data_IF_301415070996
#
_entry.id   IF_301415070996
#
_cell.length_a   1.000
_cell.length_b   1.000
_cell.length_c   1.000
_cell.angle_alpha   90.00
_cell.angle_beta   90.00
_cell.angle_gamma   90.00
#
_symmetry.space_group_name_H-M   'P 1'
#
loop_
_entity.id
_entity.type
_entity.pdbx_description
1 polymer ?
#
# COMPACT_ATOMS: atom_id res chain seq x y z
N UNK A 1 74.85 50.37 9.57
CA UNK A 1 73.86 49.64 10.13
C UNK A 1 72.90 49.12 9.36
N UNK A 2 73.06 47.89 9.18
CA UNK A 2 72.26 46.64 9.15
C UNK A 2 70.59 46.82 8.84
N UNK A 3 69.94 46.11 7.70
CA UNK A 3 69.15 45.13 8.19
C UNK A 3 68.67 44.24 6.71
N UNK A 4 68.96 42.93 6.95
CA UNK A 4 68.88 42.06 5.87
C UNK A 4 66.94 41.76 6.25
N UNK A 5 66.40 41.66 5.00
CA UNK A 5 65.39 40.24 5.53
C UNK A 5 64.54 40.60 4.09
N UNK A 6 63.87 39.20 3.96
CA UNK A 6 63.74 37.95 3.91
C UNK A 6 62.54 37.28 2.46
N UNK A 7 63.39 36.34 2.35
CA UNK A 7 62.64 35.44 1.13
C UNK A 7 60.87 35.17 1.22
N UNK A 8 59.99 35.32 0.82
CA UNK A 8 58.75 33.76 0.54
C UNK A 8 58.07 33.61 -0.50
N UNK A 9 58.47 32.85 -1.27
CA UNK A 9 57.51 32.09 -2.74
C UNK A 9 56.36 31.83 -1.96
N UNK A 10 55.01 31.90 -2.32
CA UNK A 10 53.79 31.70 -1.99
C UNK A 10 53.60 30.50 -3.29
N UNK A 11 53.75 29.10 -3.24
CA UNK A 11 53.63 28.25 -4.29
C UNK A 11 52.07 28.33 -4.04
N UNK A 12 51.12 28.73 -4.98
CA UNK A 12 49.79 28.22 -4.96
C UNK A 12 49.86 27.44 -5.67
N UNK A 13 49.51 26.04 -5.13
CA UNK A 13 49.12 25.05 -5.82
C UNK A 13 47.42 25.12 -5.80
N UNK A 14 47.02 25.28 -7.47
CA UNK A 14 45.91 25.08 -7.95
C UNK A 14 45.10 23.66 -7.45
N UNK A 15 44.49 23.33 -6.54
CA UNK A 15 44.16 22.61 -6.44
C UNK A 15 42.39 22.43 -7.40
N UNK A 16 42.60 21.50 -8.45
CA UNK A 16 41.28 21.17 -8.97
C UNK A 16 40.19 20.85 -8.52
N UNK A 17 39.04 21.01 -8.38
CA UNK A 17 38.22 20.52 -7.96
C UNK A 17 38.00 18.87 -8.57
N UNK A 18 38.23 17.93 -8.06
CA UNK A 18 37.44 16.67 -7.81
C UNK A 18 36.19 16.31 -8.62
N UNK A 19 35.90 16.75 -9.53
CA UNK A 19 34.63 16.43 -10.42
C UNK A 19 34.57 15.01 -9.85
N UNK A 20 32.80 15.23 -8.42
CA UNK A 20 32.77 14.35 -7.78
C UNK A 20 31.81 13.26 -9.24
N UNK A 21 32.25 11.85 -8.65
CA UNK A 21 31.69 11.04 -9.73
C UNK A 21 30.43 10.72 -9.40
N UNK A 22 29.83 11.12 -9.82
CA UNK A 22 28.41 10.69 -9.45
C UNK A 22 28.01 9.64 -9.61
N UNK A 23 27.98 8.94 -8.42
CA UNK A 23 27.67 7.36 -8.69
C UNK A 23 26.50 7.24 -9.33
N UNK A 24 26.04 6.17 -9.99
CA UNK A 24 25.83 6.02 -10.61
C UNK A 24 24.44 5.63 -9.98
N UNK A 25 23.42 6.55 -10.92
CA UNK A 25 21.70 7.27 -10.04
C UNK A 25 21.14 5.28 -10.04
N UNK A 26 21.45 4.81 -9.30
CA UNK A 26 19.71 3.19 -9.31
C UNK A 26 18.75 4.00 -9.36
N UNK A 27 18.34 3.56 -10.27
CA UNK A 27 16.72 3.84 -10.04
C UNK A 27 16.32 4.13 -8.39
N UNK A 28 15.69 5.11 -8.67
CA UNK A 28 14.75 5.10 -7.28
C UNK A 28 14.03 4.08 -6.92
N UNK A 29 14.64 2.84 -6.54
CA UNK A 29 13.88 2.37 -5.69
C UNK A 29 13.14 2.60 -4.85
N UNK A 30 11.94 1.93 -4.06
CA UNK A 30 11.07 1.92 -3.00
C UNK A 30 12.78 2.52 -1.80
N UNK A 31 12.22 3.56 -0.57
CA UNK A 31 12.95 3.29 0.44
C UNK A 31 12.52 3.20 1.61
N UNK A 32 12.46 1.97 2.52
CA UNK A 32 12.56 1.72 3.83
C UNK A 32 13.55 2.11 4.85
N UNK A 33 13.27 2.27 6.23
CA UNK A 33 13.73 2.98 7.21
C UNK A 33 14.76 1.75 7.42
N UNK A 34 15.67 2.10 7.77
CA UNK A 34 17.09 0.93 8.53
C UNK A 34 16.74 -0.83 9.27
N UNK A 35 15.89 -0.34 10.07
CA UNK A 35 15.16 -0.72 11.05
C UNK A 35 13.45 -1.32 10.31
N UNK A 36 13.86 -1.49 9.29
CA UNK A 36 12.11 -1.88 8.45
C UNK A 36 11.41 -3.06 8.67
N UNK A 37 11.88 -4.10 9.47
CA UNK A 37 12.20 -5.59 9.55
C UNK A 37 11.34 -5.15 10.82
N UNK A 38 10.38 -6.08 10.94
CA UNK A 38 9.44 -5.89 12.46
C UNK A 38 10.10 -6.80 13.66
N UNK A 39 10.42 -6.58 15.16
CA UNK A 39 10.34 -6.92 16.17
C UNK A 39 9.39 -7.37 17.16
N UNK A 40 8.66 -7.75 17.06
CA UNK A 40 7.60 -8.36 18.34
C UNK A 40 6.46 -9.34 17.49
N UNK A 41 6.15 -10.62 18.15
CA UNK A 41 5.45 -11.50 17.46
C UNK A 41 4.41 -11.87 17.54
N UNK A 42 3.37 -10.81 18.58
CA UNK A 42 1.99 -11.61 19.15
C UNK A 42 1.01 -11.74 18.12
N UNK A 43 1.21 -11.90 17.06
CA UNK A 43 -0.44 -11.50 16.02
C UNK A 43 -0.10 -12.16 14.76
N UNK A 44 1.65 -13.01 14.56
CA UNK A 44 1.92 -12.70 12.98
C UNK A 44 1.99 -13.97 12.69
N UNK A 45 1.15 -14.85 12.57
CA UNK A 45 0.42 -16.34 11.64
C UNK A 45 -0.22 -15.57 11.06
N UNK A 46 -1.74 -15.10 11.29
CA UNK A 46 -2.65 -15.16 10.40
C UNK A 46 -2.60 -14.20 9.55
N UNK A 47 -1.93 -12.90 10.05
CA UNK A 47 -1.33 -11.34 9.29
C UNK A 47 -0.15 -11.68 8.34
N UNK A 48 0.72 -12.62 8.67
CA UNK A 48 1.61 -13.33 7.65
C UNK A 48 1.24 -14.46 6.15
N UNK A 49 -0.16 -15.12 6.68
CA UNK A 49 -1.02 -15.60 5.66
C UNK A 49 -1.77 -14.54 4.90
N UNK A 50 -2.44 -13.28 5.28
CA UNK A 50 -3.26 -12.55 4.42
C UNK A 50 -1.90 -11.90 3.24
N UNK A 51 -0.69 -11.45 3.97
CA UNK A 51 0.07 -10.90 2.92
C UNK A 51 0.91 -11.81 2.34
N UNK A 52 1.07 -12.80 2.37
CA UNK A 52 1.34 -13.96 1.99
C UNK A 52 0.23 -14.29 0.66
N UNK A 53 -0.95 -14.55 0.80
CA UNK A 53 -2.10 -14.64 -0.21
C UNK A 53 -1.78 -13.12 -1.18
N UNK A 54 -2.17 -12.36 -0.63
CA UNK A 54 -1.99 -10.85 -1.28
C UNK A 54 -0.55 -10.80 -2.18
N UNK A 55 0.59 -10.75 -1.87
CA UNK A 55 1.28 -11.08 -2.58
C UNK A 55 1.87 -11.68 -3.68
N UNK A 56 1.45 -13.35 -3.55
CA UNK A 56 1.34 -14.36 -4.41
C UNK A 56 0.04 -13.58 -5.55
N UNK A 57 -0.94 -13.33 -5.37
CA UNK A 57 -1.98 -12.71 -6.34
C UNK A 57 -0.87 -11.51 -7.32
N UNK A 58 -0.22 -10.56 -6.52
CA UNK A 58 0.47 -10.20 -7.54
C UNK A 58 1.79 -10.10 -7.79
N UNK A 59 2.33 -11.04 -7.62
CA UNK A 59 3.55 -11.85 -7.97
C UNK A 59 3.71 -12.29 -9.87
N UNK A 60 2.58 -11.83 -10.27
CA UNK A 60 3.01 -11.87 -11.78
C UNK A 60 3.52 -10.70 -12.15
N UNK A 61 3.82 -9.29 -11.27
CA UNK A 61 3.87 -8.12 -12.07
C UNK A 61 5.48 -8.01 -11.92
N UNK A 62 6.38 -8.21 -13.27
CA UNK A 62 8.17 -8.34 -12.76
C UNK A 62 8.65 -7.36 -13.23
N UNK A 63 7.88 -5.83 -13.56
CA UNK A 63 8.31 -4.67 -13.58
C UNK A 63 7.66 -3.89 -12.66
N UNK A 64 8.33 -2.99 -12.59
CA UNK A 64 8.00 -1.48 -11.42
C UNK A 64 6.73 -0.94 -12.75
N UNK A 65 5.52 -0.69 -11.86
CA UNK A 65 4.65 -0.10 -12.51
C UNK A 65 4.79 1.22 -13.25
N UNK A 66 4.26 2.26 -13.82
CA UNK A 66 3.94 3.56 -14.26
C UNK A 66 3.23 3.78 -13.48
N UNK A 67 1.89 3.57 -13.46
CA UNK A 67 0.80 4.06 -12.92
C UNK A 67 -0.17 2.86 -11.86
N UNK A 68 -0.10 3.39 -10.58
CA UNK A 68 -0.77 2.81 -9.41
C UNK A 68 -2.14 2.69 -9.92
N UNK A 69 -3.23 4.18 -9.58
CA UNK A 69 -4.31 3.87 -9.77
C UNK A 69 -4.90 5.28 -10.58
N UNK A 70 -5.74 5.60 -11.27
CA UNK A 70 -5.65 6.83 -11.70
C UNK A 70 -4.77 7.76 -12.70
N UNK A 71 -5.17 9.08 -11.87
CA UNK A 71 -3.92 9.98 -12.24
C UNK A 71 -2.45 9.64 -10.83
N UNK A 72 -2.32 8.63 -10.57
CA UNK A 72 -1.19 8.43 -9.61
C UNK A 72 -0.38 7.43 -10.11
N UNK A 73 1.01 7.91 -9.83
CA UNK A 73 2.26 7.21 -10.28
C UNK A 73 2.66 6.58 -9.42
N UNK A 74 3.53 5.26 -9.51
CA UNK A 74 4.99 4.88 -9.04
C UNK A 74 5.73 5.90 -8.64
N UNK A 75 5.42 5.82 -7.07
CA UNK A 75 6.75 6.50 -6.80
C UNK A 75 6.89 8.46 -6.42
N UNK A 76 5.22 8.92 -6.91
CA UNK A 76 5.10 10.14 -7.06
C UNK A 76 5.18 10.59 -5.51
N UNK A 77 5.68 11.44 -5.72
CA UNK A 77 5.45 12.25 -3.99
C UNK A 77 3.87 12.60 -3.55
N UNK A 78 3.67 12.62 -2.53
CA UNK A 78 2.72 12.25 -1.73
C UNK A 78 1.80 13.45 -2.08
N UNK A 79 2.93 14.70 -1.81
CA UNK A 79 1.98 15.94 -2.22
C UNK A 79 2.10 16.37 -3.66
N UNK A 80 2.12 15.36 -4.51
CA UNK A 80 1.84 15.84 -5.89
C UNK A 80 0.43 15.23 -6.06
N UNK A 81 0.57 13.90 -5.61
CA UNK A 81 -0.54 12.94 -5.82
C UNK A 81 -1.80 13.75 -4.94
N UNK A 82 -1.33 14.28 -3.87
CA UNK A 82 -2.68 14.86 -3.17
C UNK A 82 -3.49 15.96 -4.39
N UNK A 83 -2.15 16.55 -4.76
CA UNK A 83 -3.16 17.80 -5.73
C UNK A 83 -3.72 17.40 -7.50
N UNK A 84 -3.52 15.83 -7.89
CA UNK A 84 -3.82 15.32 -8.97
C UNK A 84 -5.57 14.81 -8.49
N UNK A 85 -5.90 15.10 -6.45
CA UNK A 85 -7.14 14.76 -6.78
C UNK A 85 -8.34 15.99 -6.98
N UNK A 86 -9.36 15.21 -6.62
CA UNK A 86 -10.74 16.34 -7.40
C UNK A 86 -10.57 17.39 -5.74
N UNK A 87 -11.38 18.77 -6.25
CA UNK A 87 -11.85 19.58 -5.78
C UNK A 87 -12.32 19.40 -4.14
N UNK A 88 -12.22 19.85 -3.35
CA UNK A 88 -12.93 19.99 -1.86
C UNK A 88 -12.26 18.80 -1.06
N UNK A 89 -11.44 17.92 -1.56
CA UNK A 89 -10.66 16.93 -0.36
C UNK A 89 -9.84 17.17 0.56
N UNK A 90 -10.49 16.66 1.24
CA UNK A 90 -9.41 17.30 3.12
C UNK A 90 -8.56 16.48 3.22
N UNK A 91 -7.55 16.37 3.76
CA UNK A 91 -6.98 15.86 4.79
C UNK A 91 -7.56 14.91 6.07
N UNK A 92 -7.56 14.09 6.54
CA UNK A 92 -8.30 13.16 7.39
C UNK A 92 -7.43 13.06 8.70
N UNK A 93 -6.41 12.52 8.14
CA UNK A 93 -5.25 11.75 9.30
C UNK A 93 -3.65 11.27 8.36
N UNK A 94 -2.46 11.17 8.99
CA UNK A 94 -1.33 10.95 8.67
C UNK A 94 -1.10 10.09 10.09
N UNK A 95 -0.10 9.37 9.58
CA UNK A 95 0.47 8.06 10.64
C UNK A 95 1.33 7.55 9.87
N UNK A 96 2.49 6.94 10.82
CA UNK A 96 3.50 6.00 10.81
C UNK A 96 2.60 4.67 10.75
N UNK A 97 3.20 3.74 9.85
CA UNK A 97 2.42 2.38 9.82
C UNK A 97 3.56 1.70 11.15
N UNK A 98 2.69 1.35 12.82
CA UNK A 98 3.55 0.67 13.93
C UNK A 98 3.74 -0.75 13.78
N UNK A 99 2.81 -1.05 12.70
CA UNK A 99 1.90 -3.09 13.06
C UNK A 99 3.31 -3.51 12.51
N UNK A 100 3.43 -4.47 13.79
CA UNK A 100 4.11 -5.83 13.74
C UNK A 100 5.04 -6.78 12.77
N UNK A 101 3.86 -6.97 11.41
CA UNK A 101 4.19 -7.40 10.08
C UNK A 101 4.38 -6.58 9.19
N UNK A 102 4.56 -5.40 9.26
CA UNK A 102 4.75 -3.67 8.53
C UNK A 102 6.44 -3.76 8.54
N UNK A 103 6.50 -2.88 7.45
CA UNK A 103 8.20 -2.50 7.59
C UNK A 103 8.38 -0.97 8.42
N UNK A 104 8.26 -1.39 9.75
CA UNK A 104 8.20 -0.45 11.00
C UNK A 104 8.91 0.63 10.28
N UNK A 105 8.47 2.16 10.49
CA UNK A 105 9.22 3.26 10.46
C UNK A 105 9.05 3.57 9.44
N UNK A 106 8.35 2.81 8.42
CA UNK A 106 9.12 2.88 6.95
C UNK A 106 7.79 3.44 5.86
N UNK A 107 6.95 2.74 6.30
CA UNK A 107 5.77 3.64 5.86
C UNK A 107 4.58 4.40 6.58
N UNK A 108 4.58 5.53 5.79
CA UNK A 108 3.44 6.34 6.24
C UNK A 108 2.38 6.57 5.09
N UNK A 109 0.73 6.39 6.24
CA UNK A 109 -0.28 6.40 5.54
C UNK A 109 -1.00 7.95 5.51
N UNK A 110 -1.37 8.60 4.54
CA UNK A 110 -2.25 9.92 4.28
C UNK A 110 -3.76 9.10 3.91
N UNK A 111 -4.42 9.56 4.64
CA UNK A 111 -5.73 9.65 4.65
C UNK A 111 -6.67 10.87 4.06
N UNK A 112 -7.03 11.28 3.16
CA UNK A 112 -8.01 11.87 2.87
C UNK A 112 -9.54 12.06 2.41
N UNK A 113 -10.45 12.65 3.05
CA UNK A 113 -11.71 12.17 3.07
C UNK A 113 -12.02 13.07 1.86
N UNK A 114 -13.00 12.42 1.30
CA UNK A 114 -13.04 12.63 -0.46
C UNK A 114 -15.06 13.33 -0.03
N UNK A 115 -15.13 14.65 -0.25
CA UNK A 115 -16.58 15.07 -0.01
C UNK A 115 -17.44 15.28 -1.65
N UNK A 116 -18.11 14.24 -2.07
CA UNK A 116 -18.93 14.39 -3.35
C UNK A 116 -18.57 13.28 -3.87
N UNK A 117 -19.49 13.32 -5.41
CA UNK A 117 -19.76 11.88 -5.93
C UNK A 117 -18.86 11.24 -6.87
N UNK A 118 -17.71 12.42 -6.76
CA UNK A 118 -16.99 12.34 -8.53
C UNK A 118 -15.53 10.75 -8.65
N UNK A 119 -15.48 10.17 -7.29
CA UNK A 119 -14.69 9.45 -7.34
C UNK A 119 -14.94 7.98 -7.00
N UNK A 120 -14.93 7.26 -8.22
CA UNK A 120 -15.67 6.18 -8.72
C UNK A 120 -14.29 5.50 -9.68
N UNK A 121 -14.31 4.33 -8.71
CA UNK A 121 -13.43 3.24 -9.27
C UNK A 121 -14.37 1.87 -10.19
N UNK A 122 -14.32 0.74 -10.78
CA UNK A 122 -15.19 -0.12 -10.97
C UNK A 122 -16.03 0.30 -11.11
N UNK A 123 -16.86 1.41 -11.14
CA UNK A 123 -18.47 1.74 -10.97
C UNK A 123 -18.47 1.71 -9.19
N UNK A 124 -17.83 2.10 -8.43
CA UNK A 124 -18.49 1.60 -6.60
C UNK A 124 -17.93 3.36 -6.64
N UNK A 125 -18.36 4.00 -5.83
CA UNK A 125 -18.27 5.26 -5.23
C UNK A 125 -17.21 5.45 -3.57
N UNK A 126 -16.17 5.70 -3.57
CA UNK A 126 -15.57 5.76 -2.35
C UNK A 126 -15.07 7.32 -1.70
N UNK A 127 -15.55 7.25 -0.38
CA UNK A 127 -15.57 8.07 0.44
C UNK A 127 -13.96 8.94 1.35
N UNK A 128 -12.92 7.49 0.80
CA UNK A 128 -11.84 7.60 1.27
C UNK A 128 -10.73 7.47 0.31
N UNK A 129 -9.30 7.76 0.09
CA UNK A 129 -8.37 7.37 0.29
C UNK A 129 -6.89 7.13 0.48
N UNK A 130 -6.45 6.81 0.82
CA UNK A 130 -5.35 6.69 1.71
C UNK A 130 -3.70 6.09 0.95
N UNK A 131 -3.00 7.22 0.96
CA UNK A 131 -1.95 6.96 -0.32
C UNK A 131 -0.80 6.33 0.99
N UNK A 132 -0.43 5.37 1.09
CA UNK A 132 0.72 4.69 1.53
C UNK A 132 2.22 4.93 0.46
N UNK A 133 3.23 5.63 1.82
CA UNK A 133 4.05 5.83 0.64
C UNK A 133 5.23 5.73 1.90
N UNK A 134 6.58 5.43 1.41
CA UNK A 134 7.77 4.83 1.45
C UNK A 134 8.52 5.86 2.55
N UNK A 135 9.86 5.87 2.97
CA UNK A 135 10.58 6.61 3.53
C UNK A 135 10.87 8.08 3.33
N UNK A 136 10.83 8.34 2.00
CA UNK A 136 10.82 9.38 1.00
C UNK A 136 9.61 10.22 0.96
N UNK A 137 8.40 9.47 1.07
CA UNK A 137 7.06 10.37 1.42
C UNK A 137 6.45 9.93 -0.95
N UNK A 138 6.95 9.34 -0.92
CA UNK A 138 6.82 8.76 -2.19
C UNK A 138 5.61 7.54 -2.52
N UNK A 139 4.65 7.92 -3.12
CA UNK A 139 3.69 6.82 -2.81
C UNK A 139 3.84 5.14 -3.88
N UNK A 140 3.64 4.75 -2.94
CA UNK A 140 3.65 3.04 -3.25
C UNK A 140 2.59 1.73 -3.48
N UNK A 141 1.15 2.55 -2.90
CA UNK A 141 0.35 2.22 -3.54
C UNK A 141 -0.96 3.03 -2.36
N UNK A 142 -2.26 2.47 -3.14
CA UNK A 142 -2.98 3.49 -2.86
C UNK A 142 -4.53 2.31 -2.12
N UNK A 143 -4.84 2.79 -0.92
CA UNK A 143 -6.25 1.99 -1.25
C UNK A 143 -7.49 3.35 -0.86
N UNK A 144 -8.56 2.67 -1.33
CA UNK A 144 -10.17 3.45 -1.90
C UNK A 144 -10.69 2.60 -0.86
N UNK A 145 -11.28 3.43 0.08
CA UNK A 145 -12.38 3.22 0.80
C UNK A 145 -13.74 3.37 0.88
N UNK A 146 -14.89 3.22 1.05
CA UNK A 146 -16.20 3.28 0.95
C UNK A 146 -16.84 2.90 2.51
N UNK A 147 -16.85 3.49 2.75
CA UNK A 147 -17.16 3.26 4.44
C UNK A 147 -19.23 3.30 4.34
N UNK A 148 -19.35 1.76 4.78
CA UNK A 148 -20.93 1.66 4.87
C UNK A 148 -22.00 1.93 3.25
N UNK A 149 -21.22 1.38 2.64
CA UNK A 149 -21.20 0.80 1.25
C UNK A 149 -22.89 0.35 1.10
N UNK A 150 -23.98 0.95 0.47
CA UNK A 150 -25.29 0.42 -0.36
C UNK A 150 -24.91 -0.53 -1.27
N UNK A 151 -24.52 -0.74 -2.33
CA UNK A 151 -24.12 -1.77 -3.17
C UNK A 151 -22.33 -2.17 -2.79
N UNK A 152 -22.40 -2.89 -3.42
CA UNK A 152 -20.90 -3.63 -3.32
C UNK A 152 -20.93 -4.32 -4.69
N UNK A 153 -19.79 -4.21 -5.58
CA UNK A 153 -19.67 -4.73 -7.43
C UNK A 153 -18.79 -5.58 -7.52
N UNK A 154 -19.43 -6.80 -7.12
CA UNK A 154 -18.46 -8.12 -7.39
C UNK A 154 -18.85 -8.85 -9.36
N UNK A 155 -17.42 -8.69 -9.31
CA UNK A 155 -17.52 -9.48 -10.77
C UNK A 155 -16.71 -10.25 -11.16
N UNK A 156 -16.77 -11.27 -11.34
CA UNK A 156 -18.07 -12.29 -11.37
C UNK A 156 -18.54 -12.49 -9.79
N UNK A 157 -18.18 -12.64 -9.14
CA UNK A 157 -18.34 -13.12 -7.78
C UNK A 157 -17.06 -13.01 -6.86
N UNK A 158 -16.94 -12.70 -5.40
CA UNK A 158 -16.09 -13.21 -4.72
C UNK A 158 -15.33 -14.72 -5.09
N UNK A 159 -14.28 -14.62 -4.93
CA UNK A 159 -13.24 -15.69 -4.53
C UNK A 159 -13.25 -16.45 -3.43
N UNK A 160 -13.46 -16.13 -2.41
CA UNK A 160 -13.46 -16.79 -1.01
C UNK A 160 -13.82 -15.47 0.08
N UNK A 161 -13.47 -16.18 1.38
CA UNK A 161 -13.74 -15.32 2.54
C UNK A 161 -11.75 -15.01 3.55
N UNK A 162 -12.02 -14.27 4.09
CA UNK A 162 -11.10 -13.77 5.26
C UNK A 162 -11.73 -14.05 6.34
N UNK A 163 -11.09 -14.37 6.73
CA UNK A 163 -11.58 -14.94 8.55
C UNK A 163 -10.18 -15.57 9.28
N UNK A 164 -9.41 -14.80 10.44
CA UNK A 164 -9.70 -13.42 10.34
C UNK A 164 -9.06 -12.61 9.02
N UNK A 165 -9.60 -11.22 9.23
CA UNK A 165 -9.45 -10.62 7.96
C UNK A 165 -8.02 -9.53 8.87
N UNK A 166 -7.25 -8.85 8.15
CA UNK A 166 -6.43 -7.73 8.56
C UNK A 166 -6.65 -6.97 6.96
N UNK A 167 -7.48 -5.74 7.28
CA UNK A 167 -7.16 -4.39 6.65
C UNK A 167 -5.56 -3.51 7.21
N UNK A 168 -5.10 -3.62 5.90
CA UNK A 168 -3.37 -3.37 6.01
C UNK A 168 -3.45 -1.85 6.81
N UNK A 169 -4.26 -1.04 6.90
CA UNK A 169 -3.72 0.22 7.25
C UNK A 169 -4.48 0.49 8.52
N UNK A 170 -5.91 0.34 8.52
CA UNK A 170 -6.58 0.25 9.92
C UNK A 170 -6.63 -0.79 10.43
N UNK A 171 -6.20 -0.86 11.54
CA UNK A 171 -6.70 -2.66 12.85
C UNK A 171 -7.34 -2.29 13.43
N UNK A 172 -7.70 -1.18 13.88
CA UNK A 172 -9.07 -1.09 14.73
C UNK A 172 -10.34 -1.55 15.10
N UNK A 173 -10.47 -2.66 13.53
CA UNK A 173 -11.84 -3.62 13.35
C UNK A 173 -11.38 -4.60 13.31
N UNK A 174 -10.28 -4.89 13.44
CA UNK A 174 -9.47 -6.86 12.57
C UNK A 174 -8.60 -7.41 13.87
N UNK A 175 -9.29 -7.86 15.03
CA UNK A 175 -9.13 -8.94 15.70
C UNK A 175 -10.48 -9.82 16.35
N UNK A 176 -11.54 -9.77 15.06
CA UNK A 176 -12.68 -10.32 15.32
C UNK A 176 -12.71 -12.10 14.43
N UNK A 177 -12.64 -13.06 14.56
CA UNK A 177 -12.69 -14.56 14.33
C UNK A 177 -14.34 -14.50 13.61
N UNK A 178 -15.20 -13.55 14.25
CA UNK A 178 -16.60 -13.26 13.69
C UNK A 178 -16.60 -12.95 12.39
N UNK A 179 -16.01 -12.11 11.57
CA UNK A 179 -16.32 -11.22 10.33
C UNK A 179 -15.65 -11.91 9.57
N UNK A 180 -16.67 -12.00 8.39
CA UNK A 180 -16.18 -12.29 7.23
C UNK A 180 -15.82 -11.30 6.05
N UNK A 181 -15.10 -11.35 5.73
CA UNK A 181 -14.45 -10.58 4.96
C UNK A 181 -14.24 -10.91 3.26
N UNK A 182 -15.34 -10.47 2.05
CA UNK A 182 -15.19 -11.50 1.18
C UNK A 182 -14.46 -10.83 0.47
N UNK A 183 -13.32 -11.50 -0.16
CA UNK A 183 -12.14 -11.00 -1.17
C UNK A 183 -12.52 -11.43 -2.74
N UNK A 184 -11.56 -10.65 -3.49
CA UNK A 184 -11.48 -10.85 -4.90
C UNK A 184 -10.58 -9.91 -5.15
N UNK A 185 -9.17 -10.31 -6.22
CA UNK A 185 -8.26 -10.23 -7.19
C UNK A 185 -8.30 -10.07 -8.28
N UNK A 186 -7.90 -8.62 -8.78
CA UNK A 186 -7.92 -8.34 -10.38
C UNK A 186 -6.19 -7.98 -11.18
N UNK A 187 -6.18 -8.39 -12.12
CA UNK A 187 -4.75 -7.49 -12.53
C UNK A 187 -5.45 -6.26 -13.43
N UNK A 188 -4.77 -5.23 -12.97
CA UNK A 188 -5.15 -3.67 -13.25
C UNK A 188 -4.29 -3.21 -14.63
N UNK A 189 -3.17 -3.07 -13.92
CA UNK A 189 -2.25 -2.67 -15.59
C UNK A 189 -1.14 -3.01 -14.97
N UNK A 190 -0.04 -3.15 -15.83
CA UNK A 190 1.25 -3.80 -16.02
C UNK A 190 2.04 -3.65 -14.20
N UNK A 191 2.19 -4.35 -13.55
CA UNK A 191 2.95 -4.43 -12.51
C UNK A 191 2.18 -4.16 -11.31
N UNK A 192 0.42 -3.91 -11.21
CA UNK A 192 -0.65 -3.56 -10.09
C UNK A 192 -1.52 -4.43 -10.25
N UNK A 193 -1.76 -5.04 -8.68
CA UNK A 193 -3.51 -5.86 -8.87
C UNK A 193 -3.82 -4.97 -8.00
N UNK A 194 -5.10 -4.98 -8.43
CA UNK A 194 -6.29 -5.00 -7.22
C UNK A 194 -6.60 -5.87 -6.48
N UNK A 195 -6.49 -5.85 -5.03
CA UNK A 195 -6.93 -6.64 -4.07
C UNK A 195 -8.67 -5.79 -3.62
N UNK A 196 -9.57 -6.54 -3.79
CA UNK A 196 -11.04 -5.99 -3.41
C UNK A 196 -11.36 -6.67 -2.49
N UNK A 197 -11.93 -5.93 -1.24
CA UNK A 197 -12.46 -6.99 -0.22
C UNK A 197 -13.73 -5.95 0.43
N UNK A 198 -14.11 -6.55 1.05
CA UNK A 198 -15.86 -5.90 1.89
C UNK A 198 -15.65 -6.48 2.86
N UNK A 199 -16.38 -5.64 4.43
CA UNK A 199 -16.47 -6.36 5.21
C UNK A 199 -18.35 -6.58 5.50
N UNK A 200 -18.10 -7.96 5.50
CA UNK A 200 -19.61 -7.89 5.73
C UNK A 200 -20.11 -7.15 7.66
N UNK A 201 -21.21 -6.91 7.70
CA UNK A 201 -21.96 -6.88 8.76
C UNK A 201 -22.43 -8.04 9.27
N UNK A 202 -23.15 -9.00 8.48
CA UNK A 202 -23.22 -10.44 8.83
C UNK A 202 -21.82 -11.27 9.39
N UNK A 203 -22.08 -12.40 10.26
CA UNK A 203 -20.90 -13.39 10.64
C UNK A 203 -20.37 -14.50 9.28
N UNK A 204 -21.60 -14.42 8.30
CA UNK A 204 -21.13 -15.56 7.20
C UNK A 204 -21.42 -14.98 6.05
N UNK A 205 -21.24 -14.94 5.02
CA UNK A 205 -20.88 -15.02 3.27
C UNK A 205 -22.56 -15.75 2.84
N UNK A 206 -23.43 -14.86 2.87
CA UNK A 206 -24.68 -15.81 2.14
C UNK A 206 -24.75 -16.22 1.04
N UNK A 207 -25.21 -17.76 1.34
CA UNK A 207 -24.99 -18.84 0.28
C UNK A 207 -26.26 -18.72 -1.29
N UNK A 208 -26.39 -18.51 -1.73
CA UNK A 208 -27.02 -19.16 -3.55
C UNK A 208 -28.06 -20.09 -3.06
N UNK A 209 -29.22 -19.60 -3.46
CA UNK A 209 -30.57 -20.80 -3.50
C UNK A 209 -29.91 -22.19 -4.17
N UNK A 210 -29.90 -23.14 -3.61
CA UNK A 210 -29.42 -24.53 -4.03
C UNK A 210 -30.14 -25.19 -5.25
N UNK A 211 -28.96 -25.31 -6.31
CA UNK A 211 -29.37 -25.60 -7.75
C UNK A 211 -29.89 -24.89 -9.00
N UNK A 212 -29.82 -23.43 -8.02
CA UNK A 212 -29.63 -22.06 -9.67
C UNK A 212 -28.34 -21.45 -9.35
N UNK A 213 -27.82 -21.17 -10.91
CA UNK A 213 -26.70 -20.05 -10.90
C UNK A 213 -27.64 -18.65 -10.04
N UNK A 214 -26.67 -17.94 -8.82
CA UNK A 214 -27.05 -17.01 -8.60
C UNK A 214 -27.16 -15.84 -9.70
N UNK A 215 -28.08 -15.04 -9.28
CA UNK A 215 -28.30 -13.63 -10.13
C UNK A 215 -27.38 -13.17 -9.90
N UNK A 216 -26.43 -12.34 -11.42
CA UNK A 216 -25.16 -11.52 -11.27
C UNK A 216 -24.95 -10.54 -10.47
N UNK A 217 -25.80 -9.92 -9.21
CA UNK A 217 -26.15 -9.18 -8.28
C UNK A 217 -26.35 -9.87 -6.65
N UNK A 218 -25.88 -10.82 -6.95
CA UNK A 218 -26.69 -11.60 -5.34
C UNK A 218 -25.84 -11.15 -4.60
N UNK A 219 -24.72 -11.09 -4.81
CA UNK A 219 -23.27 -10.46 -3.35
C UNK A 219 -23.87 -8.90 -3.42
N UNK A 220 -24.19 -7.86 -4.44
CA UNK A 220 -24.59 -6.87 -4.63
C UNK A 220 -24.88 -6.23 -3.53
N UNK A 221 -25.89 -6.25 -2.86
CA UNK A 221 -26.67 -5.93 -2.24
C UNK A 221 -26.92 -6.26 -0.32
N UNK A 222 -25.25 -7.04 -0.32
CA UNK A 222 -25.51 -7.76 0.95
C UNK A 222 -25.08 -6.46 1.63
N UNK A 223 -25.54 -6.20 3.27
CA UNK A 223 -25.05 -5.63 4.15
C UNK A 223 -23.93 -5.46 4.44
N UNK A 224 -22.87 -4.33 4.26
CA UNK A 224 -21.39 -4.15 4.30
C UNK A 224 -21.13 -3.56 5.37
N UNK A 225 -20.22 -2.59 5.79
CA UNK A 225 -19.86 -1.89 6.84
C UNK A 225 -18.47 -1.13 6.05
N UNK A 226 -17.62 -1.57 4.88
CA UNK A 226 -16.87 -1.57 4.41
C UNK A 226 -16.50 -1.80 3.41
N UNK A 227 -16.01 -1.22 2.04
CA UNK A 227 -15.24 -1.68 0.48
C UNK A 227 -14.34 -1.31 0.54
N UNK A 228 -12.84 -1.95 0.20
CA UNK A 228 -12.05 -1.23 -0.32
C UNK A 228 -11.38 -1.96 -1.23
N UNK A 229 -10.75 -1.63 -2.08
CA UNK A 229 -10.06 -1.24 -3.30
C UNK A 229 -8.36 -0.63 -3.12
N UNK A 230 -7.71 -1.90 -3.01
CA UNK A 230 -6.06 -2.02 -2.43
C UNK A 230 -5.19 -2.17 -3.76
N UNK A 231 -4.90 -1.01 -4.26
CA UNK A 231 -3.91 -1.43 -5.49
C UNK A 231 -2.91 -1.53 -4.63
N UNK A 232 -2.47 -2.98 -5.67
CA UNK A 232 -0.91 -3.75 -4.84
C UNK A 232 0.16 -3.94 -5.65
N UNK A 233 0.96 -2.66 -6.09
CA UNK A 233 2.11 -3.10 -7.13
C UNK A 233 3.39 -4.04 -6.69
N UNK A 234 3.51 -5.13 -7.63
CA UNK A 234 4.41 -5.72 -7.50
C UNK A 234 5.54 -6.11 -6.95
N UNK A 235 6.14 -4.44 -7.19
CA UNK A 235 7.39 -4.09 -5.98
C UNK A 235 7.26 -4.09 -4.50
N UNK A 236 5.96 -3.92 -4.52
CA UNK A 236 5.60 -3.73 -2.99
C UNK A 236 5.25 -5.15 -2.42
N UNK A 237 4.69 -6.29 -3.05
CA UNK A 237 4.37 -7.25 -3.03
C UNK A 237 5.51 -8.42 -2.48
N UNK A 238 6.50 -8.12 -3.91
CA UNK A 238 7.78 -8.53 -3.45
C UNK A 238 8.01 -8.34 -1.73
N UNK A 239 8.08 -6.98 -1.39
CA UNK A 239 8.27 -6.59 -0.12
C UNK A 239 7.70 -7.49 0.88
N UNK A 240 6.55 -7.84 0.90
CA UNK A 240 5.70 -8.44 1.69
C UNK A 240 5.97 -10.23 1.85
N UNK A 241 6.61 -10.49 0.34
CA UNK A 241 7.03 -11.65 0.85
C UNK A 241 8.53 -12.25 0.75
N UNK A 242 9.04 -11.19 0.94
CA UNK A 242 10.63 -10.74 1.89
C UNK A 242 10.14 -10.76 3.05
N UNK A 243 9.36 -10.17 3.60
CA UNK A 243 9.02 -10.26 5.54
C UNK A 243 8.22 -11.59 5.58
N UNK A 244 7.32 -12.05 4.71
CA UNK A 244 7.05 -13.36 5.02
C UNK A 244 7.90 -14.62 5.18
N UNK A 245 8.65 -14.80 4.14
CA UNK A 245 9.98 -15.23 4.76
C UNK A 245 11.27 -15.31 5.14
N UNK A 246 11.26 -14.31 5.95
CA UNK A 246 12.47 -14.14 6.75
C UNK A 246 11.72 -14.68 8.12
N UNK A 247 10.04 -14.38 8.24
CA UNK A 247 9.31 -14.74 9.42
C UNK A 247 9.41 -16.52 9.53
N UNK A 248 9.32 -16.61 8.95
CA UNK A 248 9.11 -18.37 8.45
C UNK A 248 10.52 -19.24 8.92
N UNK A 249 11.31 -18.61 8.09
CA UNK A 249 12.90 -18.86 8.66
C UNK A 249 13.24 -18.51 10.30
N UNK A 250 12.80 -17.72 10.67
CA UNK A 250 12.87 -17.18 11.93
C UNK A 250 11.76 -18.74 12.63
N UNK A 251 11.29 -19.50 12.30
CA UNK A 251 10.06 -19.75 12.88
C UNK A 251 9.10 -19.64 13.63
N UNK A 252 8.13 -18.81 13.17
CA UNK A 252 7.05 -18.24 12.97
C UNK A 252 6.27 -18.77 11.81
N UNK A 253 5.50 -19.63 12.05
CA UNK A 253 4.68 -20.16 11.12
C UNK A 253 3.74 -19.31 10.26
#
# INVERSE_FOLDING_TARGET
>A
MKKIAFSLAVSLALSLPLAAQKAPATPPGMTFATNWLATQLITRRELLECLDLYSKAAAGGKTDPVTIWGPVKWLMPVQEAIKALPKGVRKQREFRVTNLAFPQNSLMVTIMAITGSEFVDGGEKFNLIYFISDAKQQVISVQLVQTNPKIVLWQPRPEGVREPYYNFIDDKWNGSTRQCVPFQTKTTSDGVTLIKTALLKLPNLPQPPTGAAPPPNFYAFIPYLESVHWYLPAPFAAKFQEIVEHNRKSGVP
#
